data_IF_649835973366
#
_entry.id   IF_649835973366
#
_cell.length_a   1.000
_cell.length_b   1.000
_cell.length_c   1.000
_cell.angle_alpha   90.00
_cell.angle_beta   90.00
_cell.angle_gamma   90.00
#
_symmetry.space_group_name_H-M   'P 1'
#
loop_
_entity.id
_entity.type
_entity.pdbx_description
1 polymer ?
#
# COMPACT_ATOMS: atom_id res chain seq x y z
N UNK A 1 -46.37 -4.16 27.34
CA UNK A 1 -46.33 -2.76 26.72
C UNK A 1 -44.90 -2.90 26.57
N UNK A 2 -44.04 -3.00 25.69
CA UNK A 2 -42.82 -3.19 25.57
C UNK A 2 -42.50 -2.91 24.05
N UNK A 3 -42.35 -1.62 24.02
CA UNK A 3 -42.44 -0.54 22.79
C UNK A 3 -40.55 -0.56 22.33
N UNK A 4 -40.52 -1.94 21.93
CA UNK A 4 -38.69 -1.98 21.00
C UNK A 4 -38.57 -1.15 19.97
N UNK A 5 -38.33 -0.06 20.30
CA UNK A 5 -37.97 0.89 18.87
C UNK A 5 -36.76 -0.01 17.96
N UNK A 6 -36.93 -0.53 16.92
CA UNK A 6 -36.78 -1.17 15.69
C UNK A 6 -36.15 0.10 15.07
N UNK A 7 -34.23 0.25 15.63
CA UNK A 7 -33.45 1.08 15.18
C UNK A 7 -33.31 0.57 13.59
N UNK A 8 -33.83 1.31 12.48
CA UNK A 8 -33.90 0.83 11.36
C UNK A 8 -32.05 0.78 10.94
N UNK A 9 -31.98 -0.44 11.10
CA UNK A 9 -30.74 -0.93 10.71
C UNK A 9 -30.64 -0.58 9.24
N UNK A 10 -30.25 0.40 8.66
CA UNK A 10 -29.79 1.25 7.63
C UNK A 10 -28.85 0.30 7.16
N UNK A 11 -29.18 -0.49 6.07
CA UNK A 11 -28.06 -1.39 5.55
C UNK A 11 -27.49 -0.33 4.74
N UNK A 12 -26.43 0.00 5.24
CA UNK A 12 -25.01 0.34 4.57
C UNK A 12 -25.19 -0.33 3.64
N UNK A 13 -25.30 -0.06 2.37
CA UNK A 13 -25.08 -0.48 1.21
C UNK A 13 -23.60 -0.08 0.62
N UNK A 14 -22.84 -1.03 1.34
CA UNK A 14 -21.29 -0.68 0.94
C UNK A 14 -20.69 -1.61 -0.23
N UNK A 15 -21.09 -0.50 -1.75
CA UNK A 15 -20.40 -1.16 -2.44
C UNK A 15 -19.26 -0.53 -2.81
N UNK A 16 -18.26 -2.02 -2.76
CA UNK A 16 -16.54 -1.75 -2.67
C UNK A 16 -16.35 -1.33 -3.65
N UNK A 17 -17.22 -1.60 -4.38
CA UNK A 17 -16.48 -1.44 -6.49
C UNK A 17 -17.37 0.01 -6.95
N UNK A 18 -18.51 0.73 -5.99
CA UNK A 18 -19.16 1.76 -6.63
C UNK A 18 -18.99 2.60 -5.38
N UNK A 19 -18.31 3.49 -4.78
CA UNK A 19 -18.34 3.94 -4.08
C UNK A 19 -19.37 5.38 -3.80
N UNK A 20 -20.48 5.26 -3.07
CA UNK A 20 -20.85 6.51 -2.93
C UNK A 20 -20.52 7.05 -1.46
N UNK A 21 -19.83 8.16 -1.58
CA UNK A 21 -19.33 9.06 -0.73
C UNK A 21 -17.78 9.51 -0.77
N UNK A 22 -17.57 10.93 -0.47
CA UNK A 22 -16.58 11.31 -0.21
C UNK A 22 -15.04 10.34 0.75
N UNK A 23 -15.90 9.81 1.72
CA UNK A 23 -14.72 8.87 2.94
C UNK A 23 -14.32 8.00 2.25
N UNK A 24 -15.27 7.12 1.63
CA UNK A 24 -15.49 5.94 0.98
C UNK A 24 -14.45 6.09 -0.51
N UNK A 25 -13.97 7.12 -1.19
CA UNK A 25 -13.38 6.96 -2.26
C UNK A 25 -12.37 7.46 -1.61
N UNK A 26 -11.75 7.86 -0.36
CA UNK A 26 -10.29 8.35 0.27
C UNK A 26 -10.19 7.19 0.29
N UNK A 27 -10.35 5.55 0.86
CA UNK A 27 -10.24 4.75 1.66
C UNK A 27 -10.06 3.81 0.34
N UNK A 28 -10.55 4.31 -0.77
CA UNK A 28 -10.49 3.26 -1.93
C UNK A 28 -8.75 3.64 -2.62
N UNK A 29 -8.83 5.26 -2.95
CA UNK A 29 -7.74 5.80 -3.13
C UNK A 29 -5.86 5.13 -2.44
N UNK A 30 -6.42 5.38 -1.22
CA UNK A 30 -5.18 4.89 -0.16
C UNK A 30 -5.18 3.43 -0.74
N UNK A 31 -5.68 2.52 -0.86
CA UNK A 31 -5.89 1.15 -1.07
C UNK A 31 -5.30 1.24 -2.50
N UNK A 32 -5.73 1.73 -3.69
CA UNK A 32 -4.97 1.97 -4.75
C UNK A 32 -3.43 2.20 -4.58
N UNK A 33 -3.62 3.14 -4.21
CA UNK A 33 -1.66 3.68 -4.02
C UNK A 33 -1.09 2.19 -3.07
N UNK A 34 -1.43 2.13 -2.11
CA UNK A 34 -0.63 0.95 -1.04
C UNK A 34 -0.57 -0.56 -2.40
N UNK A 35 -1.78 -0.63 -2.98
CA UNK A 35 -1.50 -1.95 -4.26
C UNK A 35 -0.76 -1.78 -5.08
N UNK A 36 -0.60 -0.35 -5.54
CA UNK A 36 -0.02 -0.15 -6.71
C UNK A 36 1.73 0.00 -6.25
N UNK A 37 1.95 0.77 -4.96
CA UNK A 37 3.26 0.63 -4.29
C UNK A 37 3.64 -0.78 -4.13
N UNK A 38 3.01 -2.01 -3.68
CA UNK A 38 3.70 -3.37 -3.60
C UNK A 38 3.63 -4.03 -4.86
N UNK A 39 2.85 -3.68 -5.96
CA UNK A 39 3.09 -4.39 -7.40
C UNK A 39 4.46 -3.68 -7.53
N UNK A 40 4.83 -2.37 -7.59
CA UNK A 40 5.73 -1.83 -8.00
C UNK A 40 7.14 -2.16 -7.39
N UNK A 41 6.73 -2.44 -5.98
CA UNK A 41 7.97 -3.34 -5.46
C UNK A 41 8.23 -4.61 -5.35
N UNK A 42 7.27 -5.53 -6.01
CA UNK A 42 7.59 -6.78 -5.98
C UNK A 42 8.05 -7.29 -7.57
N UNK A 43 7.68 -6.07 -8.51
CA UNK A 43 7.64 -6.37 -9.92
C UNK A 43 9.11 -5.43 -10.26
N UNK A 44 8.82 -4.56 -10.02
CA UNK A 44 10.15 -3.74 -9.80
C UNK A 44 11.38 -3.59 -9.61
N UNK A 45 12.18 -4.39 -8.57
CA UNK A 45 13.17 -5.06 -7.95
C UNK A 45 13.86 -6.15 -9.38
N UNK A 46 12.80 -7.19 -9.27
CA UNK A 46 13.38 -7.93 -10.29
C UNK A 46 13.39 -7.69 -11.86
N UNK A 47 12.51 -6.58 -12.31
CA UNK A 47 12.45 -5.46 -13.53
C UNK A 47 13.36 -4.70 -13.44
N UNK A 48 14.27 -4.48 -12.29
CA UNK A 48 15.32 -3.59 -12.84
C UNK A 48 16.74 -4.63 -12.72
N UNK A 49 16.84 -5.61 -12.43
CA UNK A 49 17.70 -6.59 -12.52
C UNK A 49 17.78 -7.04 -13.55
N UNK A 50 16.59 -8.00 -14.13
CA UNK A 50 16.34 -8.09 -15.34
C UNK A 50 16.80 -6.65 -16.46
N UNK A 51 16.68 -5.73 -16.66
CA UNK A 51 16.69 -4.09 -17.18
C UNK A 51 18.76 -4.16 -17.40
N UNK A 52 19.47 -4.50 -16.01
CA UNK A 52 20.34 -4.33 -16.00
C UNK A 52 21.59 -5.97 -17.14
N UNK A 53 20.12 -6.74 -16.63
CA UNK A 53 20.88 -8.20 -17.34
C UNK A 53 20.74 -7.62 -18.90
N UNK A 54 20.03 -7.14 -19.23
CA UNK A 54 19.47 -7.12 -20.91
C UNK A 54 20.99 -5.92 -21.41
N UNK A 55 21.60 -5.06 -20.56
CA UNK A 55 22.34 -4.36 -21.41
C UNK A 55 23.97 -5.22 -21.76
N UNK A 56 23.89 -6.78 -21.78
CA UNK A 56 25.47 -6.93 -22.02
C UNK A 56 25.28 -7.76 -23.23
N UNK A 57 25.93 -7.66 -24.16
CA UNK A 57 26.04 -8.08 -25.28
C UNK A 57 26.41 -9.60 -25.72
N UNK A 58 26.90 -10.65 -24.40
CA UNK A 58 27.36 -11.59 -24.36
C UNK A 58 25.83 -12.37 -24.12
N UNK A 59 24.81 -11.85 -24.00
CA UNK A 59 23.75 -13.22 -24.12
C UNK A 59 23.43 -13.79 -22.77
N UNK A 60 24.37 -13.48 -21.41
CA UNK A 60 24.09 -14.28 -20.71
C UNK A 60 24.01 -13.90 -18.93
N UNK A 61 23.15 -12.36 -19.10
CA UNK A 61 23.04 -11.64 -18.11
C UNK A 61 24.08 -11.46 -17.20
N UNK A 62 25.49 -11.12 -17.66
CA UNK A 62 26.66 -10.57 -16.86
C UNK A 62 26.67 -9.22 -16.14
N UNK A 63 26.05 -9.05 -15.77
CA UNK A 63 25.17 -7.46 -15.32
C UNK A 63 26.92 -7.45 -14.10
N UNK A 64 27.24 -6.41 -14.09
CA UNK A 64 28.15 -5.66 -12.84
C UNK A 64 27.67 -6.48 -11.62
N UNK A 65 25.73 -5.97 -10.96
CA UNK A 65 25.38 -6.84 -10.08
C UNK A 65 25.29 -8.34 -10.39
N UNK A 66 25.39 -9.31 -11.21
CA UNK A 66 25.57 -10.74 -11.27
C UNK A 66 26.62 -10.80 -10.85
N UNK A 67 28.28 -10.41 -11.54
CA UNK A 67 29.20 -10.81 -11.06
C UNK A 67 29.84 -10.03 -9.96
N UNK A 68 29.18 -9.06 -9.34
CA UNK A 68 29.96 -8.72 -8.28
C UNK A 68 29.28 -9.40 -6.97
N UNK A 69 30.52 -10.72 -6.05
CA UNK A 69 30.21 -11.05 -5.44
C UNK A 69 30.59 -10.07 -3.62
N UNK A 70 29.37 -10.24 -3.13
CA UNK A 70 29.70 -10.01 -1.58
C UNK A 70 29.41 -10.97 -0.72
N UNK A 71 31.01 -11.33 0.26
CA UNK A 71 31.00 -12.23 1.15
C UNK A 71 30.77 -13.35 0.65
N UNK A 72 30.75 -13.78 -0.65
CA UNK A 72 31.15 -15.52 -1.46
C UNK A 72 29.23 -15.37 -2.13
N UNK A 73 28.56 -14.55 -1.80
CA UNK A 73 27.36 -14.61 -2.24
C UNK A 73 26.72 -13.80 -3.58
N UNK A 74 26.17 -13.49 -4.55
CA UNK A 74 26.14 -13.12 -5.44
C UNK A 74 24.92 -11.74 -5.03
N UNK A 75 25.67 -10.64 -5.40
CA UNK A 75 25.35 -9.55 -4.70
C UNK A 75 23.89 -9.16 -5.17
N UNK A 76 23.51 -9.40 -6.20
CA UNK A 76 21.74 -9.54 -6.51
C UNK A 76 20.85 -9.83 -5.32
N UNK A 77 20.83 -10.86 -4.57
CA UNK A 77 19.95 -11.93 -4.10
C UNK A 77 20.23 -10.51 -2.86
N UNK A 78 21.33 -10.03 -2.19
CA UNK A 78 21.50 -9.46 -1.03
C UNK A 78 20.55 -8.00 -1.25
N UNK A 79 20.76 -7.33 -2.62
CA UNK A 79 20.26 -6.28 -2.83
C UNK A 79 18.64 -6.50 -2.88
N UNK A 80 18.52 -7.62 -3.57
CA UNK A 80 17.03 -7.83 -3.54
C UNK A 80 16.27 -8.06 -2.26
N UNK A 81 16.72 -8.65 -1.16
CA UNK A 81 16.76 -8.91 0.67
C UNK A 81 16.64 -7.70 1.17
N UNK A 82 17.55 -6.37 0.85
CA UNK A 82 17.56 -5.58 1.26
C UNK A 82 16.16 -4.35 0.78
N UNK A 83 16.88 -4.57 -0.23
CA UNK A 83 15.99 -3.66 -1.23
C UNK A 83 14.20 -3.58 -1.02
N UNK A 84 13.94 -5.06 -1.07
CA UNK A 84 12.68 -5.60 -0.68
C UNK A 84 12.33 -4.69 0.78
N UNK A 85 13.04 -5.32 1.97
CA UNK A 85 12.63 -4.94 2.87
C UNK A 85 12.58 -3.71 2.99
N UNK A 86 13.38 -2.51 3.22
CA UNK A 86 13.72 -0.97 3.02
C UNK A 86 12.43 -0.63 1.89
N UNK A 87 11.63 -1.31 1.28
CA UNK A 87 10.80 -0.64 0.21
C UNK A 87 9.60 -0.71 1.09
N UNK A 88 9.41 -1.91 1.56
CA UNK A 88 8.04 -2.52 2.61
C UNK A 88 7.75 -1.39 4.09
N UNK A 89 9.00 -1.23 4.43
CA UNK A 89 9.03 -0.74 5.57
C UNK A 89 8.65 0.98 4.76
N UNK A 90 9.23 1.74 3.85
CA UNK A 90 8.44 2.99 3.05
C UNK A 90 7.28 3.02 2.61
N UNK A 91 6.45 1.59 2.61
CA UNK A 91 5.28 1.24 1.90
C UNK A 91 4.54 1.49 3.33
N UNK A 92 5.18 1.34 4.39
CA UNK A 92 4.09 0.76 5.48
C UNK A 92 4.12 2.23 6.29
N UNK A 93 5.21 3.31 5.74
CA UNK A 93 5.10 4.78 6.50
C UNK A 93 4.47 5.35 5.48
N UNK A 94 4.84 4.75 4.51
CA UNK A 94 3.81 5.93 3.04
C UNK A 94 1.56 5.92 3.61
N UNK A 95 2.05 4.51 3.91
CA UNK A 95 0.36 4.02 3.97
C UNK A 95 0.03 4.80 5.48
N UNK A 96 0.85 4.85 6.52
CA UNK A 96 0.37 5.50 8.12
C UNK A 96 0.00 7.01 7.36
N UNK A 97 1.42 7.92 6.42
CA UNK A 97 0.90 9.25 6.30
C UNK A 97 -0.31 9.38 5.17
N UNK A 98 -0.80 8.97 4.67
CA UNK A 98 -1.77 8.73 3.54
C UNK A 98 -2.93 8.60 4.76
N UNK A 99 -2.95 7.41 5.70
CA UNK A 99 -4.30 7.08 6.18
C UNK A 99 -4.51 8.06 7.11
N UNK A 100 -3.33 8.86 7.52
CA UNK A 100 -3.54 9.56 8.90
C UNK A 100 -4.31 11.32 8.36
N UNK A 101 -3.24 11.73 6.81
CA UNK A 101 -3.49 12.98 5.57
C UNK A 101 -5.35 12.64 5.34
N UNK A 102 -5.86 11.36 4.91
CA UNK A 102 -7.19 11.10 4.36
C UNK A 102 -7.98 11.06 5.28
N UNK A 103 -7.64 10.03 6.25
CA UNK A 103 -9.08 9.18 6.74
C UNK A 103 -8.82 9.78 8.10
N UNK A 104 -8.17 10.69 9.11
CA UNK A 104 -8.74 11.70 10.05
C UNK A 104 -9.36 12.68 9.71
N UNK A 105 -10.75 12.41 9.56
CA UNK A 105 -11.37 13.54 9.61
C UNK A 105 -12.04 12.97 11.19
N UNK A 106 -11.46 14.60 11.95
CA UNK A 106 -12.26 14.05 13.72
C UNK A 106 -13.97 14.07 12.84
N UNK A 107 -14.39 12.93 12.99
CA UNK A 107 -16.25 12.93 13.12
C UNK A 107 -16.45 14.17 14.42
N UNK A 108 -17.37 15.06 14.02
CA UNK A 108 -17.67 15.68 15.16
C UNK A 108 -18.89 15.08 15.61
N UNK A 109 -18.60 15.08 17.13
CA UNK A 109 -19.50 14.50 18.02
C UNK A 109 -20.63 15.40 18.40
N UNK A 110 -21.67 15.03 18.05
CA UNK A 110 -23.06 16.12 18.10
C UNK A 110 -22.84 16.16 19.61
N UNK A 111 -23.09 18.05 19.53
CA UNK A 111 -22.99 18.37 21.48
C UNK A 111 -24.45 18.73 21.31
N UNK A 112 -25.13 17.62 21.92
CA UNK A 112 -26.63 17.57 22.39
C UNK A 112 -26.42 18.59 23.49
N UNK A 113 -27.15 19.93 22.77
CA UNK A 113 -27.21 20.79 23.90
C UNK A 113 -28.47 20.76 24.81
N UNK A 114 -29.27 19.49 24.30
CA UNK A 114 -30.55 19.71 24.84
C UNK A 114 -30.30 19.67 26.77
N UNK A 115 -29.29 19.47 27.40
CA UNK A 115 -29.17 19.46 28.87
C UNK A 115 -28.95 20.28 29.45
N UNK A 116 -29.62 21.47 29.40
CA UNK A 116 -29.94 22.76 30.10
C UNK A 116 -31.51 22.75 30.53
#
# INVERSE_FOLDING_TARGET
MSERNDVPLRRLNIHFFKPFGESMRQEVAVARIVLGGWVFLSFGVPLLIFLFGLGDPSGLGASFLTRSRFLGFPLHYWLLAQGCTFGYVILCKLYCDLWDRRLRRPVPVPVNKRRR
#
